data_IF_780742947148
#
_entry.id   IF_780742947148
#
_cell.length_a   1.000
_cell.length_b   1.000
_cell.length_c   1.000
_cell.angle_alpha   90.00
_cell.angle_beta   90.00
_cell.angle_gamma   90.00
#
_symmetry.space_group_name_H-M   'P 1'
#
loop_
_entity.id
_entity.type
_entity.pdbx_description
1 polymer ?
#
# COMPACT_ATOMS: atom_id res chain seq x y z
N UNK A 1 -11.93 -42.33 -22.02
CA UNK A 1 -11.97 -43.63 -21.81
C UNK A 1 -12.09 -44.94 -22.58
N UNK A 2 -11.35 -45.90 -22.69
CA UNK A 2 -11.67 -46.98 -23.94
C UNK A 2 -10.77 -46.64 -24.94
N UNK A 3 -9.54 -46.77 -25.41
CA UNK A 3 -8.59 -47.15 -25.90
C UNK A 3 -8.41 -48.34 -25.57
N UNK A 4 -9.06 -49.94 -26.46
CA UNK A 4 -8.55 -51.00 -26.56
C UNK A 4 -7.62 -50.96 -27.71
N UNK A 5 -6.20 -51.74 -27.21
CA UNK A 5 -5.61 -52.06 -28.37
C UNK A 5 -5.65 -53.74 -28.21
N UNK A 6 -6.69 -54.36 -28.90
CA UNK A 6 -5.98 -56.10 -28.89
C UNK A 6 -4.46 -56.36 -29.98
N UNK A 7 -4.05 -56.67 -29.08
CA UNK A 7 -2.87 -57.21 -30.36
C UNK A 7 -2.96 -58.89 -30.31
N UNK A 8 -3.12 -59.05 -31.93
CA UNK A 8 -3.21 -60.92 -31.67
C UNK A 8 -1.86 -61.15 -32.28
N UNK A 9 -0.91 -61.89 -31.33
CA UNK A 9 0.39 -62.57 -31.71
C UNK A 9 0.06 -64.12 -32.59
N UNK A 10 0.32 -64.00 -34.09
CA UNK A 10 0.45 -65.03 -34.86
C UNK A 10 1.99 -65.94 -34.81
N UNK A 11 1.83 -67.27 -34.88
CA UNK A 11 3.48 -68.26 -33.67
C UNK A 11 4.12 -68.14 -34.52
N UNK A 12 4.38 -67.41 -35.55
CA UNK A 12 5.47 -67.44 -36.33
C UNK A 12 6.89 -65.90 -35.85
N UNK A 13 6.69 -65.38 -35.56
CA UNK A 13 7.39 -64.21 -35.17
C UNK A 13 7.90 -63.18 -35.78
N UNK A 14 6.69 -62.84 -36.55
CA UNK A 14 6.69 -61.94 -37.65
C UNK A 14 5.70 -61.50 -37.48
N UNK A 15 5.69 -59.72 -36.77
CA UNK A 15 4.80 -58.82 -36.65
C UNK A 15 4.17 -58.46 -37.53
N UNK A 16 2.60 -58.84 -38.06
CA UNK A 16 1.92 -58.08 -39.21
C UNK A 16 1.86 -56.56 -38.65
N UNK A 17 2.23 -55.71 -39.01
CA UNK A 17 1.81 -54.00 -39.29
C UNK A 17 1.10 -53.42 -40.30
N UNK A 18 -0.32 -53.27 -39.56
CA UNK A 18 -1.16 -52.93 -40.34
C UNK A 18 -0.61 -51.37 -40.10
N UNK A 19 0.11 -50.81 -41.36
CA UNK A 19 0.38 -49.87 -41.68
C UNK A 19 -1.19 -49.09 -41.76
N UNK A 20 -1.77 -48.74 -41.31
CA UNK A 20 -2.85 -47.91 -41.11
C UNK A 20 -2.21 -46.59 -41.87
N UNK A 21 -3.21 -45.91 -43.02
CA UNK A 21 -2.40 -45.15 -43.93
C UNK A 21 -2.96 -43.78 -42.95
N UNK A 22 -1.89 -42.66 -43.06
CA UNK A 22 -2.49 -41.77 -42.16
C UNK A 22 -3.60 -40.66 -43.05
N UNK A 23 -3.51 -41.19 -44.17
CA UNK A 23 -4.48 -40.58 -45.01
C UNK A 23 -5.63 -41.13 -45.09
N UNK A 24 -6.73 -40.60 -44.13
CA UNK A 24 -8.01 -40.73 -44.62
C UNK A 24 -8.53 -39.81 -45.35
N UNK A 25 -8.33 -40.58 -47.22
CA UNK A 25 -8.85 -39.86 -48.19
C UNK A 25 -10.38 -39.57 -48.36
N UNK A 26 -10.43 -38.79 -47.58
CA UNK A 26 -12.50 -38.39 -47.41
C UNK A 26 -12.79 -37.83 -48.90
N UNK A 27 -11.71 -37.55 -49.73
CA UNK A 27 -11.89 -37.39 -51.21
C UNK A 27 -12.02 -38.32 -52.31
N UNK A 28 -11.33 -39.66 -52.26
CA UNK A 28 -12.02 -40.40 -52.77
C UNK A 28 -13.00 -41.71 -52.57
N UNK A 29 -13.72 -40.76 -51.49
CA UNK A 29 -14.94 -41.35 -51.05
C UNK A 29 -16.18 -40.83 -52.63
N UNK A 30 -16.10 -41.62 -53.61
CA UNK A 30 -17.27 -41.48 -54.68
C UNK A 30 -18.89 -41.36 -54.01
N UNK A 31 -19.80 -41.07 -54.75
CA UNK A 31 -21.15 -41.22 -54.63
C UNK A 31 -21.34 -43.08 -54.64
N UNK A 32 -22.54 -43.41 -54.01
CA UNK A 32 -22.75 -44.54 -53.77
C UNK A 32 -23.23 -45.26 -55.38
N UNK A 33 -22.59 -46.33 -55.83
CA UNK A 33 -23.38 -46.98 -57.15
C UNK A 33 -25.13 -46.84 -57.34
N UNK A 34 -25.37 -45.88 -58.22
CA UNK A 34 -26.66 -45.82 -58.88
C UNK A 34 -26.81 -47.06 -59.64
N UNK A 35 -27.80 -47.91 -59.86
CA UNK A 35 -27.81 -49.06 -60.27
C UNK A 35 -28.74 -48.61 -62.14
N UNK A 36 -28.14 -48.90 -62.80
CA UNK A 36 -29.03 -49.02 -64.02
C UNK A 36 -30.80 -49.29 -64.03
N UNK A 37 -31.59 -48.80 -64.43
CA UNK A 37 -32.94 -49.04 -64.64
C UNK A 37 -33.67 -49.44 -66.35
N UNK A 38 -34.60 -50.27 -66.65
CA UNK A 38 -35.56 -50.76 -67.86
C UNK A 38 -36.41 -50.53 -67.07
N UNK A 39 -36.72 -49.40 -67.92
CA UNK A 39 -38.26 -48.92 -67.79
C UNK A 39 -39.26 -49.80 -68.96
N UNK A 40 -40.37 -50.17 -68.86
CA UNK A 40 -41.71 -50.71 -69.97
C UNK A 40 -42.05 -50.29 -70.58
N UNK A 41 -42.15 -50.15 -71.84
CA UNK A 41 -42.85 -49.08 -72.97
C UNK A 41 -44.12 -48.34 -71.92
N UNK A 42 -44.54 -47.51 -71.98
CA UNK A 42 -45.94 -46.85 -71.62
C UNK A 42 -46.02 -46.56 -70.20
N UNK A 43 -45.02 -47.16 -69.62
CA UNK A 43 -45.03 -46.67 -67.98
C UNK A 43 -44.06 -45.86 -67.74
N UNK A 44 -44.68 -44.67 -66.96
CA UNK A 44 -43.77 -43.73 -66.34
C UNK A 44 -43.21 -43.57 -64.67
N UNK A 45 -42.57 -44.30 -64.10
CA UNK A 45 -42.73 -43.88 -62.38
C UNK A 45 -41.85 -43.05 -62.28
N UNK A 46 -43.22 -42.56 -60.87
CA UNK A 46 -42.68 -41.58 -60.48
C UNK A 46 -41.50 -41.29 -60.00
N UNK A 47 -40.95 -42.58 -58.88
CA UNK A 47 -39.78 -41.75 -58.48
C UNK A 47 -38.65 -41.59 -59.65
N UNK A 48 -38.74 -42.00 -60.97
CA UNK A 48 -37.90 -41.28 -62.23
C UNK A 48 -37.49 -39.79 -62.23
N UNK A 49 -38.50 -39.01 -61.59
CA UNK A 49 -38.46 -37.38 -61.23
C UNK A 49 -37.41 -37.24 -59.87
N UNK A 50 -37.37 -37.92 -58.81
CA UNK A 50 -36.25 -37.57 -57.88
C UNK A 50 -34.80 -37.99 -58.46
N UNK A 51 -34.73 -38.43 -59.91
CA UNK A 51 -33.07 -39.19 -60.34
C UNK A 51 -31.99 -37.93 -59.78
N UNK A 52 -32.60 -36.62 -60.31
CA UNK A 52 -31.85 -35.67 -59.83
C UNK A 52 -30.78 -35.71 -58.34
N UNK A 53 -31.59 -35.88 -57.38
CA UNK A 53 -30.93 -36.44 -56.15
C UNK A 53 -29.88 -37.13 -55.84
N UNK A 54 -28.95 -36.69 -55.35
CA UNK A 54 -28.13 -38.31 -54.89
C UNK A 54 -27.49 -38.48 -53.69
N UNK A 55 -26.81 -39.25 -53.37
CA UNK A 55 -26.33 -39.20 -51.55
C UNK A 55 -25.81 -38.55 -51.27
N UNK A 56 -25.88 -37.62 -50.19
CA UNK A 56 -25.73 -35.94 -49.22
C UNK A 56 -26.12 -34.89 -50.35
N UNK A 57 -26.69 -35.41 -51.60
CA UNK A 57 -27.50 -33.93 -52.10
C UNK A 57 -28.74 -34.14 -52.25
N UNK A 58 -29.55 -34.13 -51.18
CA UNK A 58 -31.07 -34.49 -51.12
C UNK A 58 -31.82 -35.94 -50.58
N UNK A 59 -30.66 -37.21 -50.56
CA UNK A 59 -30.84 -38.23 -50.37
C UNK A 59 -30.42 -38.24 -48.77
N UNK A 60 -31.32 -38.83 -47.64
CA UNK A 60 -31.95 -40.02 -48.00
C UNK A 60 -33.35 -38.86 -47.98
N UNK A 61 -34.24 -39.00 -48.70
CA UNK A 61 -35.55 -38.53 -49.34
C UNK A 61 -36.67 -37.79 -47.79
N UNK A 62 -36.48 -36.48 -47.69
CA UNK A 62 -37.60 -36.12 -46.48
C UNK A 62 -38.66 -35.94 -47.06
N UNK A 63 -39.32 -35.42 -46.58
CA UNK A 63 -41.20 -34.71 -46.59
C UNK A 63 -40.97 -34.21 -48.15
N UNK A 64 -40.50 -33.17 -48.24
CA UNK A 64 -40.45 -32.33 -49.58
C UNK A 64 -40.60 -33.23 -50.82
N UNK A 65 -39.32 -34.56 -51.17
CA UNK A 65 -39.53 -35.40 -52.06
C UNK A 65 -40.58 -35.93 -52.21
N UNK A 66 -41.25 -36.54 -50.98
CA UNK A 66 -42.55 -37.37 -50.79
C UNK A 66 -43.31 -36.53 -51.56
N UNK A 67 -43.67 -34.97 -51.01
CA UNK A 67 -44.66 -33.91 -51.48
C UNK A 67 -44.38 -33.99 -52.89
N UNK A 68 -43.49 -34.08 -53.27
CA UNK A 68 -43.37 -33.97 -55.11
C UNK A 68 -43.77 -35.04 -55.81
N UNK A 69 -43.31 -36.11 -55.13
CA UNK A 69 -44.08 -37.42 -55.82
C UNK A 69 -45.61 -37.64 -55.95
N UNK A 70 -46.30 -37.23 -54.54
CA UNK A 70 -47.59 -36.93 -54.51
C UNK A 70 -47.96 -36.09 -55.56
N UNK A 71 -47.15 -34.81 -55.26
CA UNK A 71 -48.07 -33.62 -56.80
C UNK A 71 -47.95 -34.47 -57.99
N UNK A 72 -46.83 -35.32 -58.41
CA UNK A 72 -46.83 -35.56 -59.55
C UNK A 72 -47.81 -37.21 -59.65
N UNK A 73 -48.33 -38.02 -58.68
CA UNK A 73 -49.45 -38.41 -58.65
C UNK A 73 -50.87 -37.89 -59.02
N UNK A 74 -50.60 -36.70 -58.17
CA UNK A 74 -52.17 -36.02 -58.50
C UNK A 74 -52.28 -35.89 -59.82
N UNK A 75 -51.28 -34.87 -60.65
CA UNK A 75 -51.34 -34.37 -61.35
C UNK A 75 -51.68 -35.73 -62.45
N UNK A 76 -50.82 -37.10 -62.68
CA UNK A 76 -51.14 -38.17 -63.74
C UNK A 76 -52.66 -38.32 -63.84
N UNK A 77 -53.11 -38.28 -62.19
CA UNK A 77 -54.97 -38.56 -61.87
C UNK A 77 -55.63 -37.74 -62.33
N UNK A 78 -55.63 -36.08 -62.15
CA UNK A 78 -56.08 -35.41 -62.95
C UNK A 78 -55.86 -35.41 -64.46
N UNK A 79 -55.06 -35.44 -64.92
CA UNK A 79 -54.77 -35.83 -66.67
C UNK A 79 -55.55 -37.26 -67.02
N UNK A 80 -55.80 -38.20 -66.40
CA UNK A 80 -56.64 -39.34 -66.88
C UNK A 80 -57.59 -38.58 -66.62
N UNK A 81 -58.21 -38.03 -65.56
CA UNK A 81 -59.79 -37.30 -64.99
C UNK A 81 -59.98 -36.18 -66.07
N UNK A 82 -59.32 -35.90 -67.34
CA UNK A 82 -59.83 -34.83 -68.09
C UNK A 82 -60.91 -35.73 -69.38
N UNK A 83 -61.77 -34.68 -69.53
CA UNK A 83 -62.74 -35.17 -70.79
C UNK A 83 -61.93 -35.07 -71.56
N UNK A 84 -62.51 -36.35 -73.16
CA UNK A 84 -62.08 -36.60 -74.19
C UNK A 84 -62.32 -35.35 -74.82
N UNK A 85 -61.72 -35.14 -76.14
CA UNK A 85 -62.00 -33.96 -76.96
C UNK A 85 -62.69 -34.20 -78.03
N UNK A 86 -63.80 -34.78 -77.46
CA UNK A 86 -64.96 -35.70 -79.03
C UNK A 86 -66.07 -34.84 -79.34
N UNK A 87 -65.95 -33.60 -78.16
CA UNK A 87 -67.65 -31.97 -78.54
C UNK A 87 -66.70 -31.61 -78.25
N UNK A 88 -67.43 -29.91 -78.14
CA UNK A 88 -66.62 -28.48 -78.14
C UNK A 88 -67.25 -27.87 -76.89
N UNK A 89 -67.97 -28.42 -76.40
CA UNK A 89 -68.23 -28.58 -74.68
C UNK A 89 -67.43 -29.02 -73.70
N UNK A 90 -67.34 -30.44 -74.11
CA UNK A 90 -66.06 -30.94 -73.54
C UNK A 90 -64.95 -30.69 -73.67
N UNK A 91 -64.39 -29.67 -74.34
CA UNK A 91 -63.30 -28.96 -75.21
C UNK A 91 -63.58 -28.10 -73.85
N UNK A 92 -64.23 -26.96 -74.05
CA UNK A 92 -64.17 -25.94 -73.32
C UNK A 92 -64.07 -26.07 -71.43
N UNK A 93 -64.99 -27.09 -71.47
CA UNK A 93 -64.43 -27.69 -69.66
C UNK A 93 -63.13 -28.13 -69.36
N UNK A 94 -62.52 -28.48 -70.69
CA UNK A 94 -60.75 -29.60 -70.53
C UNK A 94 -60.24 -28.16 -70.35
N UNK A 95 -60.49 -27.06 -70.94
CA UNK A 95 -59.58 -26.15 -71.17
C UNK A 95 -59.42 -25.24 -69.46
N UNK A 96 -61.11 -25.09 -69.03
CA UNK A 96 -60.54 -24.52 -67.73
C UNK A 96 -60.60 -25.08 -67.06
N UNK A 97 -60.70 -26.65 -66.72
CA UNK A 97 -59.76 -27.64 -65.79
C UNK A 97 -58.76 -26.99 -65.65
N UNK A 98 -57.84 -27.46 -67.02
CA UNK A 98 -56.24 -27.09 -67.22
C UNK A 98 -56.12 -25.56 -66.57
N UNK A 99 -56.94 -24.51 -66.89
CA UNK A 99 -56.11 -23.40 -66.50
C UNK A 99 -56.39 -22.80 -65.28
N UNK A 100 -57.27 -23.58 -64.76
CA UNK A 100 -57.48 -23.50 -62.93
C UNK A 100 -56.31 -24.68 -62.44
N UNK A 101 -56.08 -25.47 -63.17
CA UNK A 101 -54.71 -26.65 -62.36
C UNK A 101 -53.42 -26.02 -62.62
N UNK A 102 -53.22 -24.88 -63.81
CA UNK A 102 -51.81 -24.17 -63.54
C UNK A 102 -51.44 -22.65 -62.59
N UNK A 103 -53.05 -22.91 -62.55
CA UNK A 103 -53.16 -21.61 -61.36
C UNK A 103 -52.79 -21.87 -60.28
N UNK A 104 -53.52 -23.21 -59.63
CA UNK A 104 -52.68 -23.82 -58.50
C UNK A 104 -51.09 -24.27 -57.86
N UNK A 105 -50.83 -25.00 -59.35
CA UNK A 105 -49.25 -25.05 -59.76
C UNK A 105 -48.50 -23.86 -59.83
N UNK A 106 -48.94 -23.11 -60.32
CA UNK A 106 -47.81 -21.49 -60.03
C UNK A 106 -48.03 -20.62 -58.65
N UNK A 107 -49.31 -21.01 -57.62
CA UNK A 107 -49.70 -20.81 -56.43
C UNK A 107 -48.70 -21.15 -56.12
N UNK A 108 -48.41 -22.23 -56.13
CA UNK A 108 -47.73 -23.35 -55.25
C UNK A 108 -46.14 -23.23 -55.02
N UNK A 109 -45.51 -22.72 -56.61
CA UNK A 109 -44.42 -22.27 -56.71
C UNK A 109 -43.64 -21.51 -56.41
N UNK A 110 -44.66 -20.10 -56.04
CA UNK A 110 -44.82 -18.45 -55.54
C UNK A 110 -45.08 -18.91 -54.04
N UNK A 111 -45.25 -19.95 -53.70
CA UNK A 111 -45.36 -20.20 -51.83
C UNK A 111 -43.89 -20.77 -51.47
N UNK A 112 -43.62 -21.35 -52.48
CA UNK A 112 -42.04 -21.77 -52.01
C UNK A 112 -41.10 -20.92 -52.24
N UNK A 113 -40.91 -20.50 -53.39
CA UNK A 113 -40.06 -18.94 -53.28
C UNK A 113 -40.22 -18.30 -52.39
N UNK A 114 -41.21 -17.94 -51.96
CA UNK A 114 -41.58 -16.90 -50.38
C UNK A 114 -41.16 -17.55 -49.47
N UNK A 115 -41.19 -18.57 -49.66
CA UNK A 115 -40.54 -19.70 -48.22
C UNK A 115 -39.08 -19.67 -48.29
N UNK A 116 -38.04 -19.53 -49.38
CA UNK A 116 -37.29 -19.73 -49.38
C UNK A 116 -36.61 -18.00 -49.26
N UNK A 117 -37.12 -17.08 -49.77
CA UNK A 117 -36.78 -15.93 -49.87
C UNK A 117 -36.94 -15.13 -47.95
N UNK A 118 -37.90 -15.37 -47.40
CA UNK A 118 -38.41 -15.47 -46.20
C UNK A 118 -37.15 -15.66 -45.27
N UNK A 119 -36.78 -17.03 -45.46
CA UNK A 119 -36.02 -17.60 -44.39
C UNK A 119 -34.52 -17.09 -44.53
N UNK A 120 -33.93 -16.72 -46.38
CA UNK A 120 -32.83 -15.79 -46.34
C UNK A 120 -33.02 -14.28 -45.82
N UNK A 121 -33.89 -13.74 -45.66
CA UNK A 121 -34.03 -12.39 -45.33
C UNK A 121 -34.15 -12.70 -43.65
N UNK A 122 -34.53 -13.54 -43.02
CA UNK A 122 -34.57 -14.37 -41.53
C UNK A 122 -33.05 -14.17 -41.49
N UNK A 123 -32.00 -15.01 -41.95
CA UNK A 123 -30.78 -15.23 -42.02
C UNK A 123 -30.26 -13.74 -42.04
N UNK A 124 -30.73 -13.16 -43.15
CA UNK A 124 -29.98 -11.64 -43.16
C UNK A 124 -30.04 -10.68 -42.18
N UNK A 125 -31.32 -10.34 -41.47
CA UNK A 125 -31.91 -10.10 -40.50
C UNK A 125 -31.24 -10.35 -38.92
N UNK A 126 -30.93 -11.85 -38.95
CA UNK A 126 -30.11 -12.27 -37.82
C UNK A 126 -28.67 -11.65 -37.97
N UNK A 127 -28.32 -11.94 -39.44
CA UNK A 127 -26.72 -11.43 -39.05
C UNK A 127 -26.25 -9.52 -39.06
N UNK A 128 -27.51 -8.73 -39.62
CA UNK A 128 -27.16 -7.14 -39.35
C UNK A 128 -27.75 -6.94 -37.90
N UNK A 129 -28.18 -8.20 -36.70
CA UNK A 129 -28.92 -7.37 -35.62
C UNK A 129 -27.66 -7.98 -34.89
N UNK A 130 -26.58 -9.40 -35.23
CA UNK A 130 -25.39 -9.49 -34.64
C UNK A 130 -24.72 -8.75 -34.94
N UNK A 131 -24.42 -7.70 -35.93
CA UNK A 131 -23.42 -6.66 -36.31
C UNK A 131 -23.70 -5.45 -35.36
N UNK A 132 -24.90 -5.21 -35.33
CA UNK A 132 -25.45 -4.24 -34.89
C UNK A 132 -24.74 -3.94 -33.69
N UNK A 133 -25.56 -5.10 -32.95
CA UNK A 133 -25.44 -5.21 -31.30
C UNK A 133 -23.29 -4.98 -31.32
N UNK A 134 -22.88 -5.83 -32.00
CA UNK A 134 -21.21 -5.62 -31.49
C UNK A 134 -20.77 -4.60 -31.65
N UNK A 135 -21.29 -4.28 -32.75
CA UNK A 135 -20.70 -1.98 -32.98
C UNK A 135 -21.40 -1.12 -31.63
N UNK A 136 -22.44 -1.51 -31.49
CA UNK A 136 -23.61 -0.94 -29.64
C UNK A 136 -22.28 -0.90 -28.41
N UNK A 137 -22.08 -2.48 -28.74
CA UNK A 137 -21.24 -2.75 -27.35
C UNK A 137 -19.63 -2.18 -27.19
N UNK A 138 -18.73 -1.96 -28.69
CA UNK A 138 -18.17 -1.47 -29.03
C UNK A 138 -18.11 0.35 -28.51
N UNK A 139 -19.24 0.86 -28.90
CA UNK A 139 -19.73 2.33 -28.56
C UNK A 139 -19.85 2.44 -27.35
N UNK A 140 -20.43 1.47 -26.61
CA UNK A 140 -20.43 1.75 -25.37
C UNK A 140 -19.14 1.46 -24.81
N UNK A 141 -18.45 1.00 -24.97
CA UNK A 141 -17.18 0.80 -24.39
C UNK A 141 -16.44 2.27 -24.35
N UNK A 142 -16.44 3.11 -25.67
CA UNK A 142 -15.93 4.06 -25.80
C UNK A 142 -16.00 5.20 -25.16
N UNK A 143 -17.87 4.86 -24.62
CA UNK A 143 -18.26 6.00 -23.63
C UNK A 143 -17.86 5.91 -22.91
N UNK A 144 -17.98 4.86 -22.13
CA UNK A 144 -17.73 4.30 -20.61
C UNK A 144 -16.17 4.66 -20.43
N UNK A 145 -15.05 4.70 -21.38
CA UNK A 145 -13.98 4.74 -21.21
C UNK A 145 -13.57 6.33 -21.13
N UNK A 146 -14.34 7.48 -21.92
CA UNK A 146 -14.50 8.93 -22.39
C UNK A 146 -15.06 9.25 -20.63
N UNK A 147 -15.99 8.41 -20.61
CA UNK A 147 -16.67 8.84 -18.64
C UNK A 147 -15.80 8.22 -17.44
N UNK A 148 -14.94 7.23 -17.90
CA UNK A 148 -13.80 7.79 -16.66
C UNK A 148 -13.01 8.32 -16.52
N UNK A 149 -11.84 8.52 -18.14
CA UNK A 149 -11.10 9.78 -17.54
C UNK A 149 -11.97 11.14 -17.35
N UNK A 150 -13.24 11.35 -17.79
CA UNK A 150 -13.92 12.99 -17.66
C UNK A 150 -13.99 12.84 -16.11
N UNK A 151 -14.37 11.47 -15.64
CA UNK A 151 -14.65 11.28 -13.55
C UNK A 151 -13.14 10.92 -13.19
N UNK A 152 -12.38 10.81 -13.14
CA UNK A 152 -10.93 11.08 -12.71
C UNK A 152 -10.50 12.50 -12.76
N UNK A 153 -10.82 13.34 -13.98
CA UNK A 153 -10.42 14.62 -14.14
C UNK A 153 -11.17 15.47 -13.51
N UNK A 154 -12.31 15.14 -13.39
CA UNK A 154 -13.48 15.90 -12.05
C UNK A 154 -12.61 15.61 -10.85
N UNK A 155 -12.29 14.39 -10.19
CA UNK A 155 -11.88 13.90 -9.18
C UNK A 155 -10.80 14.15 -8.87
N UNK A 156 -9.32 14.51 -9.54
CA UNK A 156 -8.22 15.27 -9.64
C UNK A 156 -8.57 16.62 -8.96
N UNK A 157 -9.19 17.34 -9.68
CA UNK A 157 -10.34 18.53 -9.50
C UNK A 157 -10.80 18.90 -8.35
N UNK A 158 -11.66 17.88 -7.91
CA UNK A 158 -12.38 18.14 -6.18
C UNK A 158 -11.22 17.77 -5.40
N UNK A 159 -10.30 16.74 -5.69
CA UNK A 159 -9.03 16.75 -4.11
C UNK A 159 -8.46 17.97 -4.91
N UNK A 160 -7.97 18.64 -5.47
CA UNK A 160 -7.21 20.02 -5.40
C UNK A 160 -7.91 21.45 -4.80
N UNK A 161 -9.39 21.07 -4.95
CA UNK A 161 -10.29 22.29 -4.07
C UNK A 161 -10.05 21.50 -2.81
N UNK A 162 -10.57 20.79 -2.28
CA UNK A 162 -10.38 19.84 -0.78
C UNK A 162 -9.04 20.30 -0.16
N UNK A 163 -7.92 19.96 -0.71
CA UNK A 163 -6.46 20.36 -0.40
C UNK A 163 -6.18 22.23 -0.27
N UNK A 164 -6.72 22.67 -0.97
CA UNK A 164 -6.75 23.93 -0.98
C UNK A 164 -7.89 24.19 0.26
N UNK A 165 -8.77 23.88 0.50
CA UNK A 165 -10.30 24.51 1.78
C UNK A 165 -8.94 23.84 3.04
N UNK A 166 -8.72 22.64 2.78
CA UNK A 166 -8.22 21.97 4.23
C UNK A 166 -6.90 23.10 4.39
N UNK A 167 -6.34 23.71 3.66
CA UNK A 167 -5.07 24.76 4.16
C UNK A 167 -5.27 25.84 4.05
N UNK A 168 -6.58 26.63 3.65
CA UNK A 168 -7.03 27.17 4.06
C UNK A 168 -7.98 27.82 5.71
N UNK A 169 -8.72 26.63 6.19
CA UNK A 169 -9.20 25.97 7.50
C UNK A 169 -7.54 26.38 8.49
N UNK A 170 -6.86 25.90 7.75
CA UNK A 170 -5.66 25.31 8.64
C UNK A 170 -4.95 26.49 8.96
N UNK A 171 -4.78 27.31 8.06
CA UNK A 171 -4.18 28.92 8.18
C UNK A 171 -5.30 29.66 9.13
N UNK A 172 -6.78 29.81 8.55
CA UNK A 172 -7.59 31.04 9.29
C UNK A 172 -7.45 30.29 10.87
N UNK A 173 -7.56 28.85 10.94
CA UNK A 173 -7.51 28.62 13.06
C UNK A 173 -6.06 28.90 13.39
N UNK A 174 -5.21 28.48 12.91
CA UNK A 174 -4.02 29.42 13.36
C UNK A 174 -3.64 30.81 13.17
N UNK A 175 -4.08 31.67 12.73
CA UNK A 175 -4.44 33.48 12.88
C UNK A 175 -5.40 33.62 13.94
N UNK A 176 -6.40 32.90 14.04
CA UNK A 176 -7.81 33.27 15.10
C UNK A 176 -6.42 32.55 16.44
N UNK A 177 -5.98 31.67 16.60
CA UNK A 177 -5.43 30.99 18.01
C UNK A 177 -4.00 32.58 18.40
N UNK A 178 -3.76 33.16 16.82
CA UNK A 178 -2.46 34.34 17.60
C UNK A 178 -3.14 35.68 17.44
N UNK A 179 -4.35 35.82 17.14
CA UNK A 179 -5.33 37.17 17.53
C UNK A 179 -5.64 37.30 18.79
N UNK A 180 -5.48 36.65 19.90
CA UNK A 180 -5.29 36.79 21.19
C UNK A 180 -4.48 36.71 22.30
N UNK A 181 -3.17 36.53 21.42
CA UNK A 181 -1.70 36.25 21.85
C UNK A 181 -0.83 37.66 21.21
N UNK A 182 -1.45 38.79 21.98
CA UNK A 182 -0.03 40.29 21.40
C UNK A 182 1.28 39.83 21.68
N UNK A 183 2.12 39.63 20.80
CA UNK A 183 3.53 39.37 21.22
C UNK A 183 4.16 39.60 22.84
N UNK A 184 4.09 38.38 22.98
CA UNK A 184 4.41 37.64 24.47
C UNK A 184 5.90 37.09 24.35
N UNK A 185 6.82 37.76 25.28
CA UNK A 185 7.90 37.28 25.54
C UNK A 185 7.85 35.78 24.89
N UNK A 186 9.40 35.46 24.64
CA UNK A 186 9.58 33.78 24.59
C UNK A 186 9.21 33.14 26.02
N UNK A 187 8.41 32.38 26.54
CA UNK A 187 8.48 31.53 27.46
C UNK A 187 9.24 30.39 27.34
N UNK A 188 10.84 30.14 28.24
CA UNK A 188 12.07 29.69 28.12
C UNK A 188 11.38 28.32 28.48
N UNK A 189 10.31 27.97 29.75
CA UNK A 189 10.42 26.74 29.98
C UNK A 189 9.57 26.21 29.87
N UNK A 190 8.37 26.90 29.06
CA UNK A 190 7.67 26.34 27.67
C UNK A 190 8.16 25.58 26.18
N UNK A 191 9.16 26.24 26.23
CA UNK A 191 10.03 25.98 25.00
C UNK A 191 10.81 24.37 25.49
N UNK A 192 11.36 24.70 26.55
CA UNK A 192 12.30 23.26 26.60
C UNK A 192 11.01 22.38 27.12
N UNK A 193 9.93 22.46 27.45
CA UNK A 193 9.36 21.85 28.38
C UNK A 193 8.20 20.61 26.90
N UNK A 194 8.19 21.50 25.58
CA UNK A 194 7.93 21.18 24.38
C UNK A 194 9.24 20.32 23.75
N UNK A 195 8.87 18.85 23.34
CA UNK A 195 9.97 18.19 22.18
C UNK A 195 9.96 18.89 21.07
N UNK A 196 9.07 18.81 20.57
CA UNK A 196 8.56 20.01 19.19
C UNK A 196 8.87 21.43 19.09
N UNK A 197 9.89 21.93 20.01
CA UNK A 197 10.42 23.44 20.43
C UNK A 197 11.61 23.44 19.22
N UNK A 198 11.31 24.89 18.96
CA UNK A 198 12.58 25.35 17.99
C UNK A 198 14.16 24.89 18.71
N UNK A 199 14.16 24.65 20.38
CA UNK A 199 15.32 24.08 20.72
C UNK A 199 15.65 22.82 20.52
N UNK A 200 14.69 21.93 20.54
CA UNK A 200 14.90 20.42 20.26
C UNK A 200 14.88 19.99 18.71
N UNK A 201 13.77 21.05 18.03
CA UNK A 201 13.81 20.78 16.56
C UNK A 201 13.74 22.22 15.94
N UNK A 202 14.79 22.44 15.59
CA UNK A 202 15.19 23.87 14.98
C UNK A 202 14.20 23.72 13.53
N UNK A 203 13.95 24.78 13.10
CA UNK A 203 13.19 24.77 11.66
C UNK A 203 14.39 25.25 10.78
N UNK A 204 15.32 24.92 9.67
CA UNK A 204 15.60 24.78 9.04
C UNK A 204 15.72 26.42 8.67
N UNK A 205 14.67 26.93 7.78
CA UNK A 205 13.81 28.06 7.14
C UNK A 205 14.96 28.94 8.45
N UNK A 206 15.02 29.11 9.66
CA UNK A 206 15.54 29.80 10.84
C UNK A 206 17.07 30.33 10.81
N UNK A 207 17.97 29.33 9.82
CA UNK A 207 19.15 29.04 9.42
C UNK A 207 20.23 28.32 10.83
N UNK A 208 19.18 27.76 11.73
CA UNK A 208 19.74 26.57 12.41
C UNK A 208 19.51 25.54 12.04
N UNK A 209 20.71 24.90 11.77
CA UNK A 209 21.15 23.53 11.00
C UNK A 209 21.94 22.63 12.16
N UNK A 210 21.45 21.38 12.94
CA UNK A 210 21.90 21.20 14.14
C UNK A 210 22.97 20.34 13.15
N UNK A 211 23.06 20.28 12.46
CA UNK A 211 23.72 18.87 11.71
C UNK A 211 25.01 19.47 10.53
N UNK A 212 24.72 20.95 10.53
CA UNK A 212 25.86 21.68 10.04
C UNK A 212 27.00 22.39 10.91
N UNK A 213 25.83 23.07 11.76
CA UNK A 213 26.28 23.72 13.23
C UNK A 213 27.36 23.15 14.12
N UNK A 214 27.33 21.71 13.77
CA UNK A 214 28.88 21.10 14.44
C UNK A 214 29.63 21.13 13.63
N UNK A 215 29.91 22.63 12.92
CA UNK A 215 31.37 23.27 12.98
C UNK A 215 32.03 23.39 14.22
N UNK A 216 32.75 21.86 14.52
CA UNK A 216 33.83 21.62 16.00
C UNK A 216 33.07 20.98 16.31
N UNK A 217 33.42 19.53 15.42
CA UNK A 217 33.66 18.33 16.30
C UNK A 217 34.82 18.57 17.36
N UNK A 218 35.03 19.36 18.23
CA UNK A 218 35.76 19.22 19.51
C UNK A 218 36.00 17.63 19.90
N UNK A 219 36.80 16.69 18.86
CA UNK A 219 37.57 15.56 19.11
C UNK A 219 38.31 16.31 20.44
N UNK A 220 37.82 15.74 21.69
CA UNK A 220 38.59 15.55 22.58
C UNK A 220 39.93 14.74 22.86
N UNK A 221 39.95 13.59 21.62
CA UNK A 221 41.32 13.39 21.43
C UNK A 221 42.40 14.19 21.48
N UNK A 222 42.49 14.68 22.51
CA UNK A 222 43.61 15.60 22.92
C UNK A 222 45.18 14.45 22.40
N UNK A 223 45.44 14.89 21.40
CA UNK A 223 47.08 13.59 20.77
C UNK A 223 48.07 14.07 21.93
N UNK A 224 47.55 14.82 23.43
CA UNK A 224 48.46 15.48 24.37
C UNK A 224 48.59 14.28 25.56
N UNK A 225 47.41 13.53 25.81
CA UNK A 225 47.30 12.55 26.30
C UNK A 225 47.50 11.15 26.00
N UNK A 226 47.65 10.83 24.53
CA UNK A 226 48.54 9.44 23.71
C UNK A 226 49.78 9.01 24.19
N UNK A 227 50.85 9.87 24.78
CA UNK A 227 51.97 9.37 24.94
C UNK A 227 52.42 10.28 26.18
N UNK A 228 53.51 9.70 27.45
CA UNK A 228 54.26 10.25 28.45
C UNK A 228 54.83 11.43 27.86
N UNK A 229 55.48 11.54 26.66
CA UNK A 229 56.46 12.49 26.09
C UNK A 229 55.59 13.54 26.13
N UNK A 230 54.03 13.08 25.76
CA UNK A 230 52.64 14.38 25.23
C UNK A 230 52.20 15.04 26.53
N UNK A 231 52.00 14.29 27.55
CA UNK A 231 51.77 14.27 28.72
C UNK A 231 52.29 15.46 29.46
N UNK A 232 53.86 15.28 29.56
CA UNK A 232 54.93 16.08 29.83
C UNK A 232 54.84 17.53 29.04
N UNK A 233 55.11 17.32 28.08
CA UNK A 233 54.72 18.69 27.08
C UNK A 233 53.89 19.26 27.45
N UNK A 234 52.69 18.72 28.05
CA UNK A 234 51.51 19.91 28.05
C UNK A 234 51.14 20.11 29.65
N UNK A 235 52.32 19.29 30.72
CA UNK A 235 52.59 19.64 31.80
C UNK A 235 53.38 21.13 31.74
N UNK A 236 54.40 21.00 30.79
CA UNK A 236 55.51 22.58 31.04
C UNK A 236 54.70 23.43 30.00
N UNK A 237 53.13 23.31 29.40
CA UNK A 237 52.88 24.77 28.79
C UNK A 237 51.93 24.55 29.61
N UNK A 238 51.41 24.16 30.74
CA UNK A 238 50.01 25.13 31.56
C UNK A 238 50.89 25.58 32.67
N UNK A 239 50.44 26.67 33.22
CA UNK A 239 50.99 27.11 34.33
C UNK A 239 50.76 26.69 35.61
N UNK A 240 52.03 27.12 36.17
CA UNK A 240 52.18 26.37 37.43
C UNK A 240 51.29 25.99 38.61
N UNK A 241 50.40 27.51 38.89
CA UNK A 241 49.17 27.19 38.89
C UNK A 241 48.11 26.23 38.35
N UNK A 242 48.25 25.23 37.53
CA UNK A 242 47.47 24.62 37.28
C UNK A 242 48.03 22.96 37.95
N UNK A 243 49.50 23.03 37.69
CA UNK A 243 50.27 21.85 37.96
C UNK A 243 50.58 21.39 39.50
N UNK A 244 50.95 22.92 40.20
CA UNK A 244 51.31 23.29 41.46
C UNK A 244 50.39 23.82 42.31
N UNK A 245 49.55 23.29 43.62
CA UNK A 245 48.27 23.34 44.23
C UNK A 245 49.07 24.83 45.00
N UNK A 246 48.99 26.16 44.67
CA UNK A 246 49.31 26.80 45.79
C UNK A 246 48.49 27.52 46.80
N UNK A 247 48.13 27.21 48.20
CA UNK A 247 47.44 27.50 49.15
C UNK A 247 47.77 28.71 49.60
N UNK A 248 47.29 29.85 48.87
CA UNK A 248 46.94 31.09 49.05
C UNK A 248 46.18 31.41 49.97
N UNK A 249 45.99 31.40 51.30
CA UNK A 249 44.63 32.65 52.06
C UNK A 249 44.28 33.28 51.23
N UNK A 250 43.08 33.32 50.79
CA UNK A 250 42.46 34.67 49.96
C UNK A 250 42.83 35.87 50.45
N UNK A 251 43.27 37.37 50.04
CA UNK A 251 43.33 38.06 50.04
C UNK A 251 41.84 38.79 50.44
N UNK A 252 41.53 39.26 51.61
CA UNK A 252 40.38 40.37 51.39
C UNK A 252 40.53 41.43 50.82
N UNK A 253 39.80 41.03 49.41
CA UNK A 253 39.60 42.09 48.44
C UNK A 253 38.85 43.67 49.05
N UNK A 254 38.76 44.22 47.74
CA UNK A 254 38.10 45.60 48.10
C UNK A 254 36.44 45.18 47.96
N UNK A 255 35.49 45.88 48.66
CA UNK A 255 34.23 45.25 48.21
C UNK A 255 34.05 46.22 46.97
N UNK A 256 33.06 45.40 46.05
CA UNK A 256 32.69 45.85 44.97
C UNK A 256 30.41 46.14 45.03
N UNK A 257 29.89 45.58 45.75
CA UNK A 257 28.67 45.47 46.02
C UNK A 257 28.38 46.05 47.28
N UNK A 258 27.16 46.36 47.24
CA UNK A 258 26.54 47.02 48.91
C UNK A 258 26.37 45.88 49.82
N UNK A 259 26.30 44.76 49.16
CA UNK A 259 25.71 43.49 50.03
C UNK A 259 27.46 42.87 50.57
N UNK A 260 28.24 42.97 49.98
CA UNK A 260 29.14 42.84 50.12
C UNK A 260 29.75 43.91 51.33
N UNK A 261 29.43 44.92 51.41
CA UNK A 261 29.96 46.00 52.42
C UNK A 261 29.24 45.92 53.33
N UNK A 262 28.28 45.26 53.06
CA UNK A 262 26.95 44.76 54.51
C UNK A 262 27.88 43.89 55.53
N UNK A 263 28.32 42.69 54.61
CA UNK A 263 29.09 41.70 54.86
C UNK A 263 29.91 41.99 55.75
N UNK A 264 30.88 42.80 54.79
CA UNK A 264 31.88 43.60 55.81
C UNK A 264 32.10 43.64 56.98
N UNK A 265 30.96 44.97 57.33
CA UNK A 265 30.57 45.17 58.65
C UNK A 265 30.08 44.77 59.62
N UNK A 266 29.66 43.60 59.46
CA UNK A 266 29.03 42.59 60.16
C UNK A 266 30.19 41.36 60.74
N UNK A 267 30.89 41.33 59.38
CA UNK A 267 32.32 40.35 60.03
C UNK A 267 33.51 41.11 60.73
N UNK A 268 33.51 42.61 60.69
CA UNK A 268 34.08 43.51 61.47
C UNK A 268 33.54 43.62 62.54
N UNK A 269 31.94 43.65 62.84
CA UNK A 269 31.31 43.63 64.36
C UNK A 269 31.70 42.52 64.80
N UNK A 270 31.81 41.35 64.46
CA UNK A 270 31.80 40.02 64.92
C UNK A 270 33.21 39.90 65.54
N UNK A 271 33.74 40.21 64.80
CA UNK A 271 35.99 40.57 64.72
C UNK A 271 35.91 41.10 66.16
N UNK A 272 35.16 42.65 66.43
CA UNK A 272 35.07 43.33 67.71
C UNK A 272 34.48 42.46 68.93
N UNK A 273 33.29 41.82 68.55
CA UNK A 273 32.51 41.65 69.55
C UNK A 273 33.53 39.79 70.21
N UNK A 274 34.13 38.97 69.21
CA UNK A 274 34.79 38.26 69.75
C UNK A 274 36.32 38.33 70.43
N UNK A 275 36.89 40.00 69.94
CA UNK A 275 38.12 40.11 70.70
C UNK A 275 37.53 40.80 72.18
N UNK A 276 36.26 41.37 72.32
CA UNK A 276 35.36 41.77 74.00
C UNK A 276 35.34 40.47 74.67
N UNK A 277 34.73 39.47 74.26
CA UNK A 277 34.33 38.17 74.75
C UNK A 277 35.88 37.29 74.97
N UNK A 278 36.83 37.52 73.95
CA UNK A 278 38.27 37.10 74.15
C UNK A 278 38.67 37.88 75.58
N UNK A 279 38.88 39.15 75.54
CA UNK A 279 39.59 39.85 76.74
C UNK A 279 38.48 39.45 77.86
N UNK A 280 36.95 39.37 77.81
CA UNK A 280 36.48 38.99 79.22
C UNK A 280 36.53 37.47 79.54
N UNK A 281 37.06 36.43 78.81
CA UNK A 281 37.61 35.29 78.77
C UNK A 281 38.70 35.57 79.34
N UNK A 282 39.75 36.36 79.20
CA UNK A 282 41.05 36.33 80.04
C UNK A 282 40.80 36.81 81.33
N UNK A 283 39.81 38.02 81.20
CA UNK A 283 39.88 38.70 82.89
C UNK A 283 39.21 37.40 83.65
N UNK A 284 38.09 36.80 83.25
CA UNK A 284 37.25 35.90 83.83
C UNK A 284 38.36 34.83 84.17
N UNK A 285 39.36 34.60 83.54
CA UNK A 285 40.32 33.47 83.72
C UNK A 285 41.53 34.39 84.54
N UNK A 286 41.40 35.66 84.72
CA UNK A 286 42.51 36.09 85.39
C UNK A 286 41.80 36.02 87.09
N UNK A 287 40.57 36.71 87.32
CA UNK A 287 39.77 36.75 88.25
C UNK A 287 39.67 34.93 88.87
N UNK A 288 39.17 34.19 87.85
CA UNK A 288 39.27 32.52 88.44
C UNK A 288 40.53 32.23 89.18
N UNK A 289 42.01 32.70 88.08
CA UNK A 289 43.30 32.10 89.04
C UNK A 289 43.37 33.33 90.46
N UNK A 290 42.95 34.12 90.36
CA UNK A 290 43.02 35.29 91.85
C UNK A 290 42.08 34.36 92.41
N UNK A 291 41.18 33.98 92.49
CA UNK A 291 39.82 33.15 93.30
C UNK A 291 40.59 31.22 93.59
N UNK A 292 41.40 31.29 92.63
CA UNK A 292 42.15 29.66 93.07
C UNK A 292 43.77 30.34 93.95
N UNK A 293 44.20 31.51 93.92
CA UNK A 293 45.30 31.50 94.29
C UNK A 293 45.12 32.25 95.99
N UNK A 294 43.59 32.63 95.90
CA UNK A 294 43.10 32.89 97.60
C UNK A 294 42.67 31.84 98.01
N UNK A 295 41.67 30.96 97.46
CA UNK A 295 41.31 29.09 97.74
C UNK A 295 42.54 28.08 98.09
N UNK A 296 44.12 29.01 97.51
CA UNK A 296 45.20 27.97 97.78
C UNK A 296 45.50 28.50 98.99
N UNK A 297 45.26 29.72 99.40
CA UNK A 297 46.05 30.70 100.43
C UNK A 297 44.95 30.41 101.47
N UNK A 298 43.47 29.89 101.47
CA UNK A 298 42.64 29.33 102.61
C UNK A 298 42.91 28.07 102.86
N UNK A 299 43.57 27.45 101.93
CA UNK A 299 43.97 25.92 102.18
C UNK A 299 44.81 25.94 102.82
N UNK A 300 45.99 26.76 102.61
CA UNK A 300 47.23 26.24 103.42
C UNK A 300 46.81 26.71 104.81
N UNK A 301 47.17 25.17 105.38
CA UNK A 301 46.75 24.75 107.17
C UNK A 301 47.98 25.25 107.67
N UNK A 302 47.91 26.07 108.88
CA UNK A 302 48.74 26.66 109.62
C UNK A 302 49.80 25.50 109.97
N UNK A 303 51.04 25.20 109.67
CA UNK A 303 52.25 24.40 110.12
C UNK A 303 52.16 24.60 111.39
N UNK A 304 52.25 23.24 112.12
CA UNK A 304 52.49 23.30 113.70
C UNK A 304 53.60 24.09 113.56
N UNK A 305 54.51 24.73 114.34
CA UNK A 305 56.11 25.33 114.37
C UNK A 305 56.40 24.15 114.73
N UNK A 306 57.95 24.03 114.50
CA UNK A 306 58.80 22.09 115.02
C UNK A 306 58.81 22.33 116.21
N UNK A 307 58.67 21.67 117.37
CA UNK A 307 59.00 21.60 118.80
C UNK A 307 60.82 21.61 119.27
N UNK A 308 61.06 22.83 119.93
CA UNK A 308 62.40 22.93 119.93
C UNK A 308 62.77 21.75 120.54
N UNK A 309 64.11 21.14 120.09
CA UNK A 309 65.61 20.40 120.46
C UNK A 309 65.86 21.33 121.95
N UNK A 310 66.08 20.68 122.81
CA UNK A 310 66.87 21.08 123.85
C UNK A 310 68.35 20.40 123.68
N UNK A 311 69.29 21.02 123.88
CA UNK A 311 70.82 21.50 123.81
C UNK A 311 71.19 20.33 125.31
N UNK A 312 71.51 19.39 124.70
CA UNK A 312 72.45 18.24 126.27
C UNK A 312 73.87 18.52 126.06
N UNK A 313 73.77 19.49 126.89
CA UNK A 313 75.40 20.25 127.39
C UNK A 313 75.95 18.73 128.18
N UNK A 314 77.41 18.14 127.37
CA UNK A 314 78.66 18.17 127.81
C UNK A 314 78.72 16.51 128.78
N UNK A 315 79.00 15.55 127.78
CA UNK A 315 79.91 14.07 128.87
C UNK A 315 81.60 14.04 128.05
N UNK A 316 82.34 14.47 128.46
CA UNK A 316 83.84 13.88 128.88
C UNK A 316 84.28 12.77 127.87
N UNK A 317 85.05 12.73 127.26
CA UNK A 317 86.11 11.49 126.75
C UNK A 317 86.65 11.60 125.33
#
# INVERSE_FOLDING_TARGET
EGSGEDSYVGADGKRTVAVQSVFRESEAQTDPYTPDFVVKEGEEPAVLGLQALTYGKGLPAGKAEVELIERQRQKKAFEAALPPITDEASFELRRRMMEEQELLEWGQRESEIDRIQNDRLALLQRAIDARDRENEFIQDQRVEEMRRTLTDEKDRRVAAIQQRRITTLRKLTKARATTGLSSTKRDVIEDYANPASGVYAPVTRLGRHPDRDRHGDYEAATQDLASMGALSHLESTLPRSATVASARRPSKGAARSTAERMDRTIADGLEKMAALLATQKADAAAAAAEEEEQAERRRRRVARPRTPDVPEDDVES
#
